data_IF_331281114980
#
_entry.id   IF_331281114980
#
_cell.length_a   1.000
_cell.length_b   1.000
_cell.length_c   1.000
_cell.angle_alpha   90.00
_cell.angle_beta   90.00
_cell.angle_gamma   90.00
#
_symmetry.space_group_name_H-M   'P 1'
#
loop_
_entity.id
_entity.type
_entity.pdbx_description
1 polymer ?
#
# COMPACT_ATOMS: atom_id res chain seq x y z
N UNK A 1 -12.16 -20.00 -4.06
CA UNK A 1 -12.40 -18.57 -5.12
C UNK A 1 -10.55 -18.56 -5.53
N UNK A 2 -10.61 -17.81 -6.54
CA UNK A 2 -9.19 -17.97 -6.86
C UNK A 2 -8.18 -16.67 -6.77
N UNK A 3 -7.30 -16.84 -6.04
CA UNK A 3 -6.52 -15.98 -5.08
C UNK A 3 -4.78 -16.02 -6.06
N UNK A 4 -4.03 -15.30 -5.38
CA UNK A 4 -2.97 -15.03 -6.03
C UNK A 4 -2.51 -15.49 -4.99
N UNK A 5 -1.11 -16.00 -4.86
CA UNK A 5 0.10 -16.45 -3.89
C UNK A 5 1.18 -16.71 -4.46
N UNK A 6 2.53 -16.57 -3.79
CA UNK A 6 4.16 -16.62 -4.04
C UNK A 6 3.93 -18.53 -4.33
N UNK A 7 4.79 -18.93 -5.57
CA UNK A 7 5.32 -19.94 -5.80
C UNK A 7 6.67 -19.78 -5.91
N UNK A 8 7.43 -20.92 -5.13
CA UNK A 8 8.89 -20.99 -5.35
C UNK A 8 9.57 -21.87 -6.21
N UNK A 9 10.40 -21.66 -7.05
CA UNK A 9 11.11 -22.32 -7.79
C UNK A 9 12.18 -23.22 -6.93
N UNK A 10 11.84 -24.74 -6.66
CA UNK A 10 13.07 -25.04 -5.75
C UNK A 10 14.27 -25.22 -6.50
N UNK A 11 14.24 -25.66 -8.27
CA UNK A 11 15.79 -25.86 -8.56
C UNK A 11 16.82 -24.14 -8.68
N UNK A 12 15.87 -22.99 -8.76
CA UNK A 12 16.41 -22.09 -8.32
C UNK A 12 17.01 -21.53 -7.31
N UNK A 13 15.98 -22.21 -5.99
CA UNK A 13 16.25 -21.57 -4.37
C UNK A 13 17.31 -22.59 -4.31
N UNK A 14 17.92 -21.50 -3.55
CA UNK A 14 19.32 -22.37 -3.09
C UNK A 14 19.24 -22.16 -1.53
N UNK A 15 17.82 -21.65 -0.73
CA UNK A 15 17.53 -21.75 0.86
C UNK A 15 18.30 -20.41 1.53
N UNK A 16 18.75 -19.53 0.58
CA UNK A 16 19.83 -18.61 1.43
C UNK A 16 18.82 -17.96 2.39
N UNK A 17 17.49 -17.95 2.04
CA UNK A 17 16.35 -17.77 3.22
C UNK A 17 15.85 -15.52 2.88
N UNK A 18 16.90 -15.12 2.36
CA UNK A 18 16.65 -13.80 1.97
C UNK A 18 14.84 -13.36 2.19
N UNK A 19 14.18 -14.03 1.27
CA UNK A 19 12.99 -13.83 1.41
C UNK A 19 11.86 -13.89 2.77
N UNK A 20 12.70 -14.79 3.88
CA UNK A 20 12.02 -14.68 5.61
C UNK A 20 11.70 -13.65 5.82
N UNK A 21 12.91 -12.65 6.10
CA UNK A 21 12.61 -11.06 6.90
C UNK A 21 11.39 -10.57 5.95
N UNK A 22 11.47 -10.80 4.51
CA UNK A 22 10.04 -9.54 4.03
C UNK A 22 8.62 -10.43 4.02
N UNK A 23 8.72 -11.32 4.87
CA UNK A 23 7.28 -12.06 4.71
C UNK A 23 6.72 -11.92 6.23
N UNK A 24 6.07 -10.74 6.52
CA UNK A 24 5.74 -9.92 7.96
C UNK A 24 4.80 -10.83 8.46
N UNK A 25 3.94 -11.87 7.28
CA UNK A 25 2.73 -12.87 7.69
C UNK A 25 3.57 -13.66 8.13
N UNK A 26 4.88 -14.83 7.72
CA UNK A 26 5.70 -15.52 8.18
C UNK A 26 5.04 -16.86 7.46
N UNK A 27 4.58 -16.34 6.53
CA UNK A 27 4.22 -17.56 5.55
C UNK A 27 5.19 -18.29 5.16
N UNK A 28 6.50 -17.58 4.89
CA UNK A 28 7.91 -18.45 4.48
C UNK A 28 9.24 -19.07 5.56
N UNK A 29 9.06 -20.05 5.42
CA UNK A 29 10.43 -20.81 5.99
C UNK A 29 11.14 -21.36 5.18
N UNK A 30 12.76 -21.76 6.09
CA UNK A 30 13.60 -22.78 5.46
C UNK A 30 12.93 -24.66 5.80
N UNK A 31 12.75 -25.00 5.07
CA UNK A 31 12.52 -26.31 4.83
C UNK A 31 13.50 -27.26 4.10
N UNK A 32 13.81 -28.47 4.48
CA UNK A 32 14.90 -29.15 3.90
C UNK A 32 16.14 -28.54 2.90
N UNK A 33 16.43 -27.34 3.51
CA UNK A 33 17.26 -26.74 2.70
C UNK A 33 16.89 -25.40 1.57
N UNK A 34 15.27 -25.46 1.45
CA UNK A 34 14.62 -25.08 0.35
C UNK A 34 13.66 -23.92 1.21
N UNK A 35 13.07 -22.41 0.68
CA UNK A 35 12.57 -21.83 1.12
C UNK A 35 10.80 -22.61 0.69
N UNK A 36 10.17 -22.50 1.27
CA UNK A 36 9.03 -22.97 1.08
C UNK A 36 7.73 -22.31 1.50
N UNK A 37 6.49 -22.31 1.30
CA UNK A 37 5.53 -21.81 1.85
C UNK A 37 4.51 -22.76 2.62
N UNK A 38 4.82 -22.30 4.26
CA UNK A 38 4.80 -23.60 5.38
C UNK A 38 2.72 -23.18 5.44
N UNK A 39 1.81 -22.08 4.85
CA UNK A 39 0.75 -22.22 4.76
C UNK A 39 0.80 -20.93 3.92
N UNK A 40 -0.16 -21.56 2.89
CA UNK A 40 -0.89 -20.78 1.73
C UNK A 40 -1.90 -19.50 2.43
N UNK A 41 -2.39 -20.48 3.41
CA UNK A 41 -3.62 -19.06 3.72
C UNK A 41 -3.05 -18.05 4.59
N UNK A 42 -1.43 -18.06 4.99
CA UNK A 42 -0.80 -16.96 5.61
C UNK A 42 -0.39 -16.47 4.67
N UNK A 43 -0.10 -16.55 3.40
CA UNK A 43 0.18 -15.59 2.07
C UNK A 43 -0.88 -14.69 1.68
N UNK A 44 -0.77 -13.36 1.76
CA UNK A 44 -1.42 -12.48 1.25
C UNK A 44 -1.40 -12.09 -0.19
N UNK A 45 -0.52 -12.48 -0.61
CA UNK A 45 -0.44 -12.53 -2.44
C UNK A 45 0.12 -11.10 -2.50
N UNK A 46 1.05 -10.48 -1.52
CA UNK A 46 1.11 -8.93 -2.26
C UNK A 46 2.49 -8.83 -2.54
N UNK A 47 3.54 -9.91 -2.11
CA UNK A 47 4.58 -10.41 -3.01
C UNK A 47 6.10 -9.38 -2.82
N UNK A 48 5.87 -8.84 -1.25
CA UNK A 48 7.25 -8.44 -1.17
C UNK A 48 8.11 -8.94 -0.70
N UNK A 49 8.19 -10.64 -0.56
CA UNK A 49 9.59 -11.35 -1.10
C UNK A 49 10.40 -11.40 -2.43
N UNK A 50 9.61 -11.13 -3.38
CA UNK A 50 9.80 -11.14 -4.71
C UNK A 50 10.94 -10.98 -5.49
N UNK A 51 10.94 -9.59 -4.64
CA UNK A 51 12.26 -8.59 -4.84
C UNK A 51 13.69 -8.88 -4.01
N UNK A 52 13.50 -9.50 -2.95
CA UNK A 52 14.43 -9.88 -2.03
C UNK A 52 15.35 -11.58 -2.25
N UNK A 53 14.86 -11.95 -3.19
CA UNK A 53 15.06 -13.34 -3.97
C UNK A 53 16.28 -13.36 -4.82
N UNK A 54 17.33 -13.38 -4.15
CA UNK A 54 18.81 -12.95 -5.77
C UNK A 54 18.84 -13.77 -6.22
N UNK A 55 18.07 -15.03 -6.76
CA UNK A 55 17.92 -15.85 -7.18
C UNK A 55 16.75 -15.96 -8.56
N UNK A 56 16.08 -14.80 -8.02
CA UNK A 56 14.60 -14.66 -9.04
C UNK A 56 13.44 -16.09 -9.14
N UNK A 57 14.04 -17.04 -7.91
CA UNK A 57 13.32 -18.19 -7.24
C UNK A 57 12.15 -17.99 -6.75
N UNK A 58 11.15 -16.70 -6.92
CA UNK A 58 10.23 -16.12 -6.83
C UNK A 58 8.82 -15.36 -7.37
N UNK A 59 7.83 -16.52 -7.82
CA UNK A 59 7.04 -15.31 -8.63
C UNK A 59 5.62 -15.83 -8.14
N UNK A 60 4.55 -14.58 -8.31
CA UNK A 60 2.89 -14.49 -8.34
C UNK A 60 2.56 -15.64 -9.26
N UNK A 61 1.79 -16.40 -8.31
CA UNK A 61 0.84 -17.76 -9.26
C UNK A 61 -0.66 -17.24 -8.97
N UNK A 62 -2.08 -17.44 -9.66
CA UNK A 62 -3.09 -17.37 -9.39
C UNK A 62 -3.58 -19.09 -8.70
N UNK A 63 -3.70 -19.37 -7.80
CA UNK A 63 -4.58 -20.60 -7.01
C UNK A 63 -5.81 -20.82 -6.74
N UNK A 64 -6.71 -22.13 -7.31
CA UNK A 64 -8.30 -22.31 -6.89
C UNK A 64 -7.83 -22.59 -5.46
N UNK A 65 -8.58 -21.58 -4.20
CA UNK A 65 -8.59 -22.73 -2.98
C UNK A 65 -10.05 -22.73 -2.97
N UNK A 66 -10.45 -23.86 -2.43
CA UNK A 66 -11.70 -24.08 -1.50
C UNK A 66 -10.96 -23.98 -0.17
N UNK A 67 -11.99 -22.78 -0.01
CA UNK A 67 -12.00 -21.81 1.75
C UNK A 67 -12.90 -23.40 2.73
N UNK A 68 -12.14 -23.86 3.45
CA UNK A 68 -12.14 -24.55 4.50
C UNK A 68 -12.74 -23.44 5.78
N UNK A 69 -14.14 -22.67 5.05
CA UNK A 69 -15.06 -21.82 6.36
C UNK A 69 -14.15 -22.78 7.73
N UNK A 70 -13.88 -21.67 8.58
CA UNK A 70 -13.91 -22.28 10.03
C UNK A 70 -15.83 -22.03 10.06
N UNK A 71 -16.29 -22.88 10.37
CA UNK A 71 -17.54 -22.74 10.94
C UNK A 71 -18.29 -21.48 12.17
N UNK A 72 -17.52 -20.86 12.75
CA UNK A 72 -17.43 -19.63 13.51
C UNK A 72 -17.85 -18.16 12.47
N UNK A 73 -19.46 -18.27 11.72
CA UNK A 73 -19.49 -16.97 11.67
C UNK A 73 -19.38 -16.16 12.85
N UNK A 74 -18.22 -15.05 12.60
CA UNK A 74 -18.45 -13.84 13.36
C UNK A 74 -20.02 -13.55 12.54
N UNK A 75 -20.94 -13.13 13.45
CA UNK A 75 -21.91 -12.40 12.68
C UNK A 75 -22.22 -11.16 12.14
N UNK A 76 -21.80 -11.54 10.51
CA UNK A 76 -22.65 -10.13 10.03
C UNK A 76 -21.68 -8.87 9.50
N UNK A 77 -20.72 -9.31 9.08
CA UNK A 77 -19.75 -9.00 8.69
C UNK A 77 -19.27 -9.35 6.82
N UNK A 78 -20.08 -9.06 5.90
CA UNK A 78 -19.81 -9.15 4.83
C UNK A 78 -17.91 -9.21 4.25
N UNK A 79 -17.62 -10.39 4.06
CA UNK A 79 -16.67 -9.87 3.26
C UNK A 79 -16.29 -9.78 2.17
N UNK A 80 -16.02 -7.95 1.81
CA UNK A 80 -16.08 -7.91 0.92
C UNK A 80 -14.68 -8.48 -0.08
N UNK A 81 -15.53 -8.35 -1.53
CA UNK A 81 -14.96 -8.96 -2.69
C UNK A 81 -12.93 -8.54 -2.92
N UNK A 82 -12.21 -9.09 -2.45
CA UNK A 82 -10.51 -8.56 -2.42
C UNK A 82 -10.36 -7.61 -3.23
N UNK A 83 -10.86 -7.18 -4.56
CA UNK A 83 -10.08 -6.65 -5.76
C UNK A 83 -11.09 -5.15 -6.85
N UNK A 84 -12.21 -5.60 -6.43
CA UNK A 84 -13.86 -4.56 -7.03
C UNK A 84 -13.39 -3.36 -6.66
N UNK A 85 -12.80 -2.31 -6.59
CA UNK A 85 -13.28 -0.97 -6.07
C UNK A 85 -14.10 -0.68 -7.33
N UNK A 86 -15.09 0.09 -7.31
CA UNK A 86 -15.65 1.00 -8.18
C UNK A 86 -15.78 2.29 -8.29
N UNK A 87 -16.08 2.86 -9.61
CA UNK A 87 -16.01 4.16 -8.98
C UNK A 87 -16.98 4.71 -7.68
N UNK A 88 -16.22 5.74 -6.88
CA UNK A 88 -16.85 5.65 -5.64
C UNK A 88 -16.54 4.81 -4.68
N UNK A 89 -16.42 3.53 -4.54
CA UNK A 89 -16.14 3.10 -3.52
C UNK A 89 -14.55 3.32 -2.96
N UNK A 90 -13.97 3.04 -2.04
CA UNK A 90 -12.94 2.92 -0.88
C UNK A 90 -11.92 1.93 -1.65
N UNK A 91 -10.53 2.78 -1.81
CA UNK A 91 -9.85 1.55 -2.27
C UNK A 91 -8.98 0.87 -1.06
N UNK A 92 -8.79 -0.94 -1.57
CA UNK A 92 -7.67 -1.35 -0.89
C UNK A 92 -7.23 -2.04 -1.33
N UNK A 93 -5.66 -1.90 -0.81
CA UNK A 93 -5.20 -1.35 0.48
C UNK A 93 -5.06 0.32 0.01
N UNK A 94 -4.67 0.67 1.35
CA UNK A 94 -4.71 1.82 1.40
C UNK A 94 -2.86 2.66 2.00
N UNK A 95 -2.32 1.44 2.43
CA UNK A 95 -1.05 1.50 2.97
C UNK A 95 -0.05 2.02 1.82
N UNK A 96 0.82 3.17 1.66
CA UNK A 96 1.56 3.38 0.85
C UNK A 96 2.21 2.51 0.30
N UNK A 97 3.03 1.33 1.13
CA UNK A 97 3.92 0.39 0.56
C UNK A 97 3.36 -0.72 0.44
N UNK A 98 2.43 -1.43 0.57
CA UNK A 98 0.97 -1.91 0.48
C UNK A 98 0.35 -1.94 -1.29
N UNK A 99 -0.21 -0.85 -1.37
CA UNK A 99 -0.47 -0.12 -2.96
C UNK A 99 0.41 -0.58 -3.99
N UNK A 100 -0.12 -1.76 -4.63
CA UNK A 100 0.63 -1.77 -5.90
C UNK A 100 0.93 -0.72 -6.91
N UNK A 101 1.77 -0.47 -7.47
CA UNK A 101 1.63 0.81 -8.54
C UNK A 101 0.99 0.18 -9.34
N UNK A 102 0.64 -1.28 -9.80
CA UNK A 102 0.35 -1.60 -11.30
C UNK A 102 -1.57 -1.72 -11.22
N UNK A 103 -2.06 -1.16 -9.70
CA UNK A 103 -3.32 -1.02 -9.34
C UNK A 103 -3.95 -0.15 -10.63
N UNK A 104 -4.78 -0.91 -11.16
CA UNK A 104 -6.17 -0.27 -11.93
C UNK A 104 -6.59 0.96 -11.53
N UNK A 105 -6.56 1.10 -10.30
CA UNK A 105 -7.34 2.38 -9.35
C UNK A 105 -6.77 3.59 -9.43
N UNK A 106 -5.01 3.79 -9.31
CA UNK A 106 -4.45 4.38 -9.91
C UNK A 106 -4.72 5.33 -10.95
N UNK A 107 -4.81 4.81 -12.10
CA UNK A 107 -5.10 5.38 -13.01
C UNK A 107 -6.02 6.87 -13.45
N UNK A 108 -5.30 8.02 -13.75
CA UNK A 108 -6.03 9.32 -13.92
C UNK A 108 -6.88 9.77 -12.81
N UNK A 109 -6.10 9.03 -11.40
CA UNK A 109 -6.79 9.47 -10.38
C UNK A 109 -6.55 10.72 -9.23
N UNK A 110 -7.52 10.94 -8.42
CA UNK A 110 -6.60 12.32 -7.78
C UNK A 110 -6.39 11.71 -6.76
N UNK A 111 -5.01 11.36 -6.25
CA UNK A 111 -4.82 10.66 -5.34
C UNK A 111 -4.74 11.84 -3.69
N UNK A 112 -5.04 11.22 -2.71
CA UNK A 112 -4.99 11.77 -1.25
C UNK A 112 -4.11 11.15 -0.66
N UNK A 113 -2.47 11.64 -0.02
CA UNK A 113 -2.03 11.67 0.17
C UNK A 113 -2.14 11.88 2.22
N UNK A 114 -2.07 10.89 2.58
CA UNK A 114 -2.77 11.17 4.10
C UNK A 114 -1.72 10.76 5.29
N UNK A 115 -1.61 11.48 6.15
CA UNK A 115 -0.78 11.10 7.49
C UNK A 115 -1.74 9.65 8.28
N UNK A 116 -0.91 8.79 8.86
CA UNK A 116 -1.38 7.77 9.76
C UNK A 116 -2.53 8.43 10.62
N UNK A 117 -2.56 9.25 11.49
CA UNK A 117 -3.07 9.67 12.39
C UNK A 117 -4.57 10.75 11.91
N UNK A 118 -4.52 11.23 10.46
CA UNK A 118 -5.54 12.33 10.04
C UNK A 118 -6.41 11.29 10.40
N UNK A 119 -7.16 9.99 9.58
CA UNK A 119 -8.09 9.36 9.48
C UNK A 119 -8.81 9.07 10.64
N UNK A 120 -8.08 9.14 11.82
CA UNK A 120 -8.46 8.60 13.53
C UNK A 120 -8.98 10.08 14.09
N UNK A 121 -8.07 11.25 13.83
CA UNK A 121 -8.36 12.28 14.31
C UNK A 121 -9.33 12.87 14.01
N UNK A 122 -9.89 12.91 12.50
CA UNK A 122 -10.40 14.10 12.18
C UNK A 122 -11.57 13.40 11.27
N UNK A 123 -13.05 13.22 12.69
CA UNK A 123 -14.00 12.70 12.52
C UNK A 123 -14.68 12.55 11.10
N UNK A 124 -15.00 13.81 10.25
CA UNK A 124 -15.61 13.97 8.96
C UNK A 124 -13.89 13.47 7.83
N UNK A 125 -13.65 13.02 8.43
CA UNK A 125 -12.01 12.29 7.19
C UNK A 125 -12.74 11.67 6.15
N UNK A 126 -13.17 10.98 6.30
CA UNK A 126 -14.23 10.45 4.87
C UNK A 126 -14.93 11.13 3.70
N UNK A 127 -15.98 11.99 4.94
CA UNK A 127 -17.02 13.08 3.89
C UNK A 127 -16.21 14.14 3.60
N UNK A 128 -15.00 13.99 4.26
CA UNK A 128 -14.04 15.54 3.67
C UNK A 128 -12.87 15.46 2.63
N UNK A 129 -12.53 14.23 2.64
CA UNK A 129 -11.29 13.91 1.77
C UNK A 129 -11.11 13.03 1.29
N UNK A 130 -11.71 11.49 1.42
CA UNK A 130 -11.88 10.56 0.51
C UNK A 130 -12.48 10.44 -0.78
N UNK A 131 -14.02 11.09 -0.51
CA UNK A 131 -14.54 11.32 -1.72
C UNK A 131 -14.16 11.56 -3.63
N UNK A 132 -13.94 10.68 -3.98
CA UNK A 132 -13.86 11.41 -5.87
C UNK A 132 -11.80 10.94 -5.87
N UNK A 133 -10.99 10.13 -4.71
CA UNK A 133 -10.20 10.27 -4.07
C UNK A 133 -9.34 8.59 -4.39
N UNK A 134 -8.10 8.89 -4.49
CA UNK A 134 -7.07 7.49 -4.23
C UNK A 134 -6.92 7.88 -2.86
N UNK A 135 -6.83 6.67 -1.63
CA UNK A 135 -5.97 6.98 -0.68
C UNK A 135 -4.54 6.47 -0.34
N UNK A 136 -4.19 7.20 -0.10
CA UNK A 136 -2.65 6.40 0.31
C UNK A 136 -2.15 6.81 1.66
N UNK A 137 -1.77 6.33 2.74
CA UNK A 137 -1.69 6.92 3.65
C UNK A 137 -0.04 6.23 4.17
N UNK A 138 0.69 6.89 5.01
CA UNK A 138 1.61 6.56 5.52
C UNK A 138 2.20 7.63 7.06
N UNK A 139 3.52 7.39 7.22
CA UNK A 139 4.26 8.47 7.94
C UNK A 139 5.48 8.67 7.85
N UNK A 140 5.70 10.06 7.88
CA UNK A 140 7.17 10.15 7.09
C UNK A 140 8.43 9.59 8.14
N UNK A 141 7.78 9.83 9.56
CA UNK A 141 8.86 9.62 10.60
C UNK A 141 8.90 8.07 11.48
N UNK A 142 7.64 7.45 11.05
CA UNK A 142 7.43 5.51 11.36
C UNK A 142 7.73 4.87 9.84
N UNK A 143 7.06 5.11 8.77
CA UNK A 143 7.46 4.89 7.44
C UNK A 143 9.30 4.96 6.81
N UNK A 144 9.80 3.90 6.49
CA UNK A 144 10.90 3.97 5.48
C UNK A 144 10.53 5.34 4.46
N UNK A 145 11.45 6.27 4.71
CA UNK A 145 10.85 7.34 4.23
C UNK A 145 11.55 7.58 2.57
N UNK A 146 12.96 7.34 2.37
CA UNK A 146 13.28 7.33 1.13
C UNK A 146 12.35 5.71 0.18
N UNK A 147 11.91 4.38 1.34
CA UNK A 147 11.16 3.98 0.49
C UNK A 147 9.60 4.53 0.21
N UNK A 148 9.17 4.88 0.90
CA UNK A 148 7.69 6.01 0.62
C UNK A 148 7.89 6.96 -0.51
N UNK A 149 9.21 7.34 -0.87
CA UNK A 149 9.19 8.17 -2.13
C UNK A 149 9.44 7.71 -3.28
N UNK A 150 10.00 6.63 -3.11
CA UNK A 150 10.18 5.77 -3.98
C UNK A 150 9.04 5.29 -4.82
N UNK A 151 8.33 4.38 -3.95
CA UNK A 151 7.30 4.21 -4.21
C UNK A 151 6.24 5.40 -4.82
N UNK A 152 6.02 6.00 -4.21
CA UNK A 152 5.07 7.38 -4.59
C UNK A 152 6.19 7.77 -6.24
N UNK A 153 7.54 7.96 -6.41
CA UNK A 153 7.67 8.55 -7.65
C UNK A 153 7.50 6.91 -8.84
N UNK A 154 7.60 5.98 -8.19
CA UNK A 154 6.80 4.74 -8.83
C UNK A 154 5.75 4.76 -9.37
N UNK A 155 4.41 5.20 -8.59
CA UNK A 155 3.52 5.06 -8.80
C UNK A 155 3.08 6.55 -9.67
N UNK A 156 3.55 7.87 -9.62
CA UNK A 156 3.32 9.04 -10.35
C UNK A 156 3.59 8.75 -11.84
N UNK A 157 5.32 8.36 -12.20
CA UNK A 157 5.77 7.73 -13.42
C UNK A 157 4.86 5.79 -14.20
N UNK A 158 3.93 5.76 -13.43
CA UNK A 158 3.13 4.69 -14.06
C UNK A 158 1.64 5.15 -14.91
N UNK A 159 1.56 5.87 -12.94
CA UNK A 159 0.10 6.74 -13.34
C UNK A 159 0.22 7.87 -12.69
N UNK A 160 -0.11 8.94 -13.85
CA UNK A 160 0.49 10.16 -13.42
C UNK A 160 -1.35 10.82 -13.08
N UNK A 161 -0.97 11.77 -11.71
CA UNK A 161 -1.97 12.09 -11.06
C UNK A 161 -2.62 13.30 -11.89
N UNK A 162 -4.04 13.45 -11.61
CA UNK A 162 -4.73 14.44 -12.04
C UNK A 162 -4.57 15.62 -10.90
N UNK A 163 -4.24 14.72 -10.00
CA UNK A 163 -3.69 15.93 -8.50
C UNK A 163 -3.45 15.18 -7.37
N UNK A 164 -2.61 15.88 -6.57
CA UNK A 164 -2.59 15.57 -5.36
C UNK A 164 -2.70 16.23 -4.38
N UNK A 165 -3.60 15.59 -3.14
CA UNK A 165 -3.88 16.28 -1.99
C UNK A 165 -3.24 15.66 -0.81
N UNK A 166 -2.05 16.46 -0.16
CA UNK A 166 -1.40 16.20 1.15
C UNK A 166 -2.28 16.87 2.32
N UNK A 167 -2.66 15.62 3.32
CA UNK A 167 -3.64 15.83 4.01
C UNK A 167 -2.39 14.76 5.55
N UNK A 168 -1.61 16.32 5.65
CA UNK A 168 -0.78 16.19 7.22
C UNK A 168 -1.47 16.70 8.75
N UNK A 169 -0.62 16.62 9.11
CA UNK A 169 -0.60 17.10 10.96
C UNK A 169 0.32 18.45 11.20
N UNK A 170 -0.08 19.24 11.87
CA UNK A 170 0.29 20.27 11.90
C UNK A 170 1.98 19.99 13.05
N UNK A 171 2.00 18.96 13.44
CA UNK A 171 3.15 18.23 14.21
C UNK A 171 4.48 18.33 13.13
N UNK A 172 5.79 18.97 13.49
CA UNK A 172 7.14 18.73 12.86
C UNK A 172 7.05 17.35 11.74
N UNK A 173 7.06 16.04 12.71
CA UNK A 173 6.99 14.69 11.74
C UNK A 173 6.45 14.53 10.87
N UNK A 174 5.22 15.25 10.40
CA UNK A 174 4.44 15.37 9.31
C UNK A 174 5.07 16.57 8.23
N UNK A 175 6.15 16.86 8.28
CA UNK A 175 6.83 18.31 7.29
C UNK A 175 7.50 17.51 6.18
N UNK A 176 7.86 16.24 6.21
CA UNK A 176 8.23 15.11 5.27
C UNK A 176 7.54 15.18 3.96
N UNK A 177 6.25 14.49 4.70
CA UNK A 177 5.38 14.39 3.21
C UNK A 177 5.01 15.33 2.01
N UNK A 178 5.34 16.68 2.49
CA UNK A 178 5.27 17.76 1.05
C UNK A 178 6.56 17.36 0.32
N UNK A 179 8.07 17.04 0.49
CA UNK A 179 9.27 17.30 0.46
C UNK A 179 8.52 16.17 -0.66
N UNK A 180 8.87 15.07 -0.14
CA UNK A 180 8.43 13.53 -0.54
C UNK A 180 7.65 13.56 -1.68
N UNK A 181 6.36 14.05 -1.43
CA UNK A 181 5.58 14.02 -2.95
C UNK A 181 5.97 15.00 -3.50
N UNK A 182 6.88 16.06 -3.48
CA UNK A 182 6.78 17.10 -4.23
C UNK A 182 8.14 16.76 -5.09
N UNK A 183 9.04 15.91 -4.29
CA UNK A 183 10.45 15.32 -5.32
C UNK A 183 10.14 13.93 -5.55
N UNK A 184 8.67 13.36 -5.45
CA UNK A 184 8.59 11.80 -6.02
C UNK A 184 8.17 12.74 -7.51
N UNK A 185 7.35 13.65 -7.89
CA UNK A 185 6.66 14.03 -8.93
C UNK A 185 8.23 14.48 -9.93
N UNK A 186 8.89 14.98 -9.27
CA UNK A 186 9.97 15.89 -9.66
C UNK A 186 10.54 14.58 -10.34
N UNK A 187 11.10 13.69 -9.75
CA UNK A 187 11.85 12.58 -10.12
C UNK A 187 11.08 11.89 -10.70
N UNK A 188 9.49 11.55 -10.77
CA UNK A 188 8.76 11.06 -12.37
C UNK A 188 8.99 11.77 -13.50
N UNK A 189 8.82 13.13 -13.15
CA UNK A 189 8.84 14.06 -14.24
C UNK A 189 7.27 14.38 -14.40
N UNK A 190 6.96 14.20 -13.37
CA UNK A 190 5.28 14.93 -13.71
C UNK A 190 5.28 16.47 -12.75
N UNK A 191 3.84 17.13 -13.43
CA UNK A 191 3.97 18.41 -12.76
C UNK A 191 2.40 18.52 -11.98
N UNK A 192 2.01 17.76 -12.17
CA UNK A 192 0.20 17.60 -11.07
C UNK A 192 0.49 18.48 -10.33
N UNK A 193 -0.52 18.98 -9.56
CA UNK A 193 -0.62 20.25 -8.88
C UNK A 193 -1.11 19.65 -7.28
N UNK A 194 -0.32 20.06 -6.62
CA UNK A 194 0.05 19.72 -5.32
C UNK A 194 -1.18 20.73 -4.31
N UNK A 195 -2.05 19.78 -3.41
CA UNK A 195 -2.65 21.11 -2.55
C UNK A 195 -2.23 19.99 -1.27
N UNK A 196 -1.65 20.89 -0.09
CA UNK A 196 -1.67 20.35 1.22
C UNK A 196 -2.25 21.02 2.10
N UNK A 197 -3.09 19.96 3.34
CA UNK A 197 -4.01 20.43 4.10
C UNK A 197 -3.42 19.92 5.45
N UNK A 198 -3.27 21.42 6.50
CA UNK A 198 -2.74 21.09 7.19
C UNK A 198 -3.75 21.03 8.59
N UNK A 199 -4.05 19.65 9.27
CA UNK A 199 -4.85 19.49 10.53
C UNK A 199 -4.32 19.47 11.70
N UNK A 200 -4.83 20.17 12.99
CA UNK A 200 -4.40 20.26 14.19
C UNK A 200 -4.56 18.88 14.47
N UNK A 201 -4.09 19.02 15.90
CA UNK A 201 -4.05 17.52 17.20
C UNK A 201 -5.57 17.31 17.08
N UNK A 202 -6.34 17.80 17.39
CA UNK A 202 -7.94 17.68 16.77
C UNK A 202 -8.99 17.59 15.86
N UNK A 203 -7.75 17.78 14.74
CA UNK A 203 -8.57 17.11 13.24
C UNK A 203 -8.89 18.07 12.82
N UNK A 204 -9.13 19.34 13.09
CA UNK A 204 -9.23 20.54 12.45
C UNK A 204 -8.56 21.24 11.46
N UNK A 205 -8.97 21.59 10.31
CA UNK A 205 -8.05 22.44 9.45
C UNK A 205 -7.56 23.63 9.85
N UNK A 206 -6.02 23.87 9.87
CA UNK A 206 -5.17 24.78 10.20
C UNK A 206 -5.15 25.67 9.20
N UNK A 207 -5.02 25.08 7.77
CA UNK A 207 -4.65 25.79 6.84
C UNK A 207 -4.45 24.96 5.58
N UNK A 208 -4.62 25.63 4.46
CA UNK A 208 -4.57 25.05 3.04
C UNK A 208 -3.53 25.52 2.15
N UNK A 209 -2.36 25.16 1.42
CA UNK A 209 -1.57 25.74 0.63
C UNK A 209 -1.23 24.86 -0.29
N UNK A 210 -1.50 25.58 -1.83
CA UNK A 210 -0.73 25.28 -2.97
C UNK A 210 0.79 25.38 -3.64
N UNK A 211 1.41 24.30 -3.71
CA UNK A 211 2.28 23.41 -4.21
C UNK A 211 3.21 23.69 -5.58
#
# INVERSE_FOLDING_TARGET
>A
MRRKIIRIDEELCDGCGACIPACEEGALRIVDGKARLVSETLCDGLGACIGECPRGAIELVEVEIKEERPSHSVQGIPCCPIFAVKDGDLNWPVKIFLVSPLAPFLEGAHLLVAADCAPVVCKEFHGRFVKDRVVLIGCPKFGDYEGQLEKLRTIFSLHPPKGVTILRMEVPCCGGFPLAVKEALRKAGRDSPVEVIVLSHQGEIKGVQTL
#
